data_IF_605767522296
#
_entry.id   IF_605767522296
#
_cell.length_a   1.000
_cell.length_b   1.000
_cell.length_c   1.000
_cell.angle_alpha   90.00
_cell.angle_beta   90.00
_cell.angle_gamma   90.00
#
_symmetry.space_group_name_H-M   'P 1'
#
loop_
_entity.id
_entity.type
_entity.pdbx_description
1 polymer ?
#
# COMPACT_ATOMS: atom_id res chain seq x y z
N UNK A 1 -9.22 -5.99 9.96
CA UNK A 1 -8.58 -6.02 11.37
C UNK A 1 -8.03 -7.25 11.54
N UNK A 2 -7.65 -8.52 10.71
CA UNK A 2 -6.39 -9.46 10.93
C UNK A 2 -4.76 -8.61 10.10
N UNK A 3 -4.14 -8.23 10.77
CA UNK A 3 -3.28 -7.93 9.96
C UNK A 3 -2.11 -9.79 9.34
N UNK A 4 -1.82 -9.16 8.00
CA UNK A 4 -0.85 -10.07 7.62
C UNK A 4 0.36 -9.99 7.18
N UNK A 5 1.32 -10.27 8.20
CA UNK A 5 3.35 -9.65 7.96
C UNK A 5 3.57 -9.81 6.55
N UNK A 6 4.43 -9.11 5.54
CA UNK A 6 4.50 -7.52 6.36
C UNK A 6 3.68 -6.50 6.08
N UNK A 7 2.19 -7.00 6.15
CA UNK A 7 1.07 -6.12 5.80
C UNK A 7 0.21 -5.55 7.10
N UNK A 8 -0.11 -4.64 7.46
CA UNK A 8 -0.84 -3.86 8.52
C UNK A 8 -2.01 -4.65 8.24
N UNK A 9 -3.06 -4.29 8.66
CA UNK A 9 -4.62 -4.44 9.21
C UNK A 9 -5.50 -3.55 8.22
N UNK A 10 -6.03 -3.75 7.11
CA UNK A 10 -6.85 -2.23 6.59
C UNK A 10 -7.01 -1.47 7.43
N UNK A 11 -7.32 -1.66 8.87
CA UNK A 11 -8.40 -1.27 9.74
C UNK A 11 -7.32 0.15 10.37
N UNK A 12 -6.36 -0.34 10.65
CA UNK A 12 -5.21 0.22 11.46
C UNK A 12 -4.42 1.38 10.62
N UNK A 13 -4.62 1.11 8.96
CA UNK A 13 -4.31 1.72 8.30
C UNK A 13 -5.35 3.29 8.01
N UNK A 14 -6.82 3.01 8.03
CA UNK A 14 -7.72 3.89 7.55
C UNK A 14 -8.56 4.90 8.92
N UNK A 15 -7.66 3.91 10.00
CA UNK A 15 -8.45 5.24 11.61
C UNK A 15 -6.50 5.21 11.93
N UNK A 16 -5.95 5.50 11.16
CA UNK A 16 -4.29 6.20 11.04
C UNK A 16 -3.85 5.41 12.68
N UNK A 17 -4.22 4.42 12.89
CA UNK A 17 -3.19 3.81 14.31
C UNK A 17 -2.07 2.96 13.51
N UNK A 18 -2.03 2.60 12.33
CA UNK A 18 -0.64 2.38 11.70
C UNK A 18 0.68 3.13 11.63
N UNK A 19 1.15 2.76 11.84
CA UNK A 19 2.89 3.88 11.97
C UNK A 19 3.67 2.59 10.36
N UNK A 20 3.72 3.64 9.45
CA UNK A 20 4.83 3.24 8.65
C UNK A 20 6.24 2.51 9.13
N UNK A 21 6.82 1.10 8.52
CA UNK A 21 8.48 1.30 9.29
C UNK A 21 9.07 1.80 8.17
N UNK A 22 10.07 1.91 7.90
CA UNK A 22 10.94 2.74 7.52
C UNK A 22 11.14 2.08 6.06
N UNK A 23 10.85 0.81 5.87
CA UNK A 23 10.76 -0.13 4.69
C UNK A 23 9.31 0.59 4.01
N UNK A 24 8.65 0.98 5.03
CA UNK A 24 7.12 1.04 4.08
C UNK A 24 7.19 2.65 3.51
N UNK A 25 7.88 3.60 4.21
CA UNK A 25 8.22 4.92 4.03
C UNK A 25 9.18 4.79 2.63
N UNK A 26 10.49 3.81 3.05
CA UNK A 26 11.46 3.99 1.52
C UNK A 26 10.28 3.38 0.17
N UNK A 27 9.45 2.78 0.43
CA UNK A 27 8.06 2.16 -0.71
C UNK A 27 6.86 2.79 -0.84
N UNK A 28 7.08 4.24 -0.15
CA UNK A 28 6.15 5.34 -0.53
C UNK A 28 4.77 5.01 0.03
N UNK A 29 4.60 3.86 0.94
CA UNK A 29 3.54 2.98 2.37
C UNK A 29 3.36 4.60 2.98
N UNK A 30 2.03 4.99 2.72
CA UNK A 30 1.95 6.11 3.95
C UNK A 30 0.52 5.93 4.21
N UNK A 31 0.14 6.40 5.38
CA UNK A 31 -1.22 6.44 6.13
C UNK A 31 -2.53 6.59 4.49
N UNK A 32 -3.88 5.90 4.43
CA UNK A 32 -4.19 6.37 3.30
C UNK A 32 -4.93 5.19 2.71
N UNK A 33 -5.78 5.47 1.80
CA UNK A 33 -7.18 4.73 0.95
C UNK A 33 -6.02 3.38 0.10
N UNK A 34 -4.96 4.40 -0.48
CA UNK A 34 -4.25 3.99 -1.67
C UNK A 34 -3.52 2.67 -0.66
N UNK A 35 -3.07 2.79 0.39
CA UNK A 35 -1.98 1.83 0.71
C UNK A 35 -2.72 0.49 1.46
N UNK A 36 -4.49 0.85 1.60
CA UNK A 36 -5.48 -0.25 1.88
C UNK A 36 -5.94 -0.75 0.87
N UNK A 37 -5.93 -0.61 -0.42
CA UNK A 37 -5.47 -0.85 -2.20
C UNK A 37 -4.67 -2.09 -2.23
N UNK A 38 -3.34 -1.20 -1.73
CA UNK A 38 -1.65 -2.30 -2.15
C UNK A 38 -2.06 -3.42 -0.81
N UNK A 39 -2.46 -3.44 0.23
CA UNK A 39 -2.78 -4.72 1.11
C UNK A 39 -3.86 -5.60 0.55
N UNK A 40 -4.87 -4.90 -0.31
CA UNK A 40 -5.45 -6.33 -0.93
C UNK A 40 -5.19 -6.63 -1.80
N UNK A 41 -4.73 -5.84 -3.42
CA UNK A 41 -4.43 -6.44 -4.14
C UNK A 41 -3.47 -5.94 -4.85
N UNK A 42 -2.45 -5.20 -4.03
CA UNK A 42 -0.78 -4.46 -4.46
C UNK A 42 -0.40 -5.12 -5.76
N UNK A 43 -0.18 -6.34 -5.49
CA UNK A 43 0.39 -6.99 -6.72
C UNK A 43 -0.15 -7.32 -8.11
N UNK A 44 -1.29 -6.43 -8.17
CA UNK A 44 -2.22 -6.32 -9.36
C UNK A 44 -2.41 -4.98 -10.09
N UNK A 45 -2.90 -4.05 -8.83
CA UNK A 45 -3.23 -3.16 -8.86
C UNK A 45 -2.20 -1.62 -8.65
N UNK A 46 -1.09 -1.59 -8.09
CA UNK A 46 -0.24 -0.82 -7.54
C UNK A 46 1.26 -0.66 -8.48
N UNK A 47 2.24 0.60 -8.04
CA UNK A 47 3.55 0.45 -8.18
C UNK A 47 3.71 0.75 -9.78
N UNK A 48 2.60 0.83 -11.02
CA UNK A 48 2.49 0.73 -12.07
C UNK A 48 2.17 1.54 -12.61
N UNK A 49 1.99 2.88 -12.30
CA UNK A 49 0.89 3.84 -12.78
C UNK A 49 -0.56 3.42 -12.76
N UNK A 50 -1.25 4.24 -13.23
CA UNK A 50 -2.89 4.56 -13.67
C UNK A 50 -3.57 2.99 -13.57
N UNK A 51 -4.44 1.92 -13.18
CA UNK A 51 -4.75 1.01 -13.27
C UNK A 51 -6.39 1.20 -12.96
N UNK A 52 -7.02 0.45 -13.99
CA UNK A 52 -8.40 1.07 -13.61
C UNK A 52 -9.16 0.32 -12.50
N UNK A 53 -8.81 -1.22 -12.15
CA UNK A 53 -9.55 -1.66 -10.82
C UNK A 53 -8.91 -0.49 -9.90
N UNK A 54 -8.09 -0.45 -9.45
CA UNK A 54 -7.35 0.62 -8.62
C UNK A 54 -8.10 2.16 -8.84
N UNK A 55 -8.66 2.38 -10.10
CA UNK A 55 -9.12 3.44 -9.94
C UNK A 55 -10.72 3.82 -9.59
N UNK A 56 -11.43 2.94 -10.03
CA UNK A 56 -12.89 2.01 -9.80
C UNK A 56 -12.59 1.67 -7.93
N UNK A 57 -12.20 0.93 -7.47
CA UNK A 57 -11.82 1.19 -5.68
C UNK A 57 -12.52 2.65 -5.10
N UNK A 58 -11.08 3.35 -5.87
CA UNK A 58 -11.35 5.09 -5.46
C UNK A 58 -12.99 5.48 -5.90
N UNK A 59 -12.66 5.08 -7.25
CA UNK A 59 -14.33 5.94 -6.93
C UNK A 59 -15.50 5.51 -6.01
N UNK A 60 -15.22 4.73 -6.12
CA UNK A 60 -16.73 3.55 -4.63
C UNK A 60 -16.48 4.72 -3.24
N UNK A 61 -14.85 4.38 -3.16
CA UNK A 61 -14.67 5.27 -1.91
C UNK A 61 -15.08 6.74 -1.87
N UNK A 62 -14.70 7.33 -2.93
CA UNK A 62 -15.23 8.94 -2.86
C UNK A 62 -16.79 8.81 -3.19
N UNK A 63 -17.58 8.15 -3.39
CA UNK A 63 -19.04 8.39 -3.40
C UNK A 63 -19.51 7.87 -2.15
N UNK A 64 -19.14 7.14 -1.63
CA UNK A 64 -19.64 6.88 -0.31
C UNK A 64 -19.04 7.92 0.92
N UNK A 65 -17.86 8.41 0.78
CA UNK A 65 -18.06 9.80 1.39
C UNK A 65 -18.60 10.99 1.10
N UNK A 66 -18.66 10.97 0.27
CA UNK A 66 -19.86 12.30 -0.40
C UNK A 66 -21.37 11.65 0.24
N UNK A 67 -21.98 10.96 0.80
CA UNK A 67 -23.27 10.22 0.71
C UNK A 67 -22.87 10.32 2.32
N UNK A 68 -21.58 10.17 3.11
CA UNK A 68 -21.42 9.98 4.51
C UNK A 68 -21.23 11.41 4.90
N UNK A 69 -21.00 12.53 4.08
CA UNK A 69 -20.48 14.13 3.96
C UNK A 69 -19.25 13.84 4.91
N UNK A 70 -18.06 13.47 4.87
CA UNK A 70 -16.72 13.32 5.82
C UNK A 70 -15.52 13.35 4.38
N UNK A 71 -14.57 13.97 4.87
CA UNK A 71 -13.28 14.02 3.80
C UNK A 71 -12.78 12.77 3.20
N UNK A 72 -12.13 12.78 2.06
CA UNK A 72 -11.39 11.70 1.36
C UNK A 72 -10.54 11.05 1.83
N UNK A 73 -9.72 12.29 3.02
CA UNK A 73 -8.37 12.46 3.07
C UNK A 73 -7.44 12.28 1.82
N UNK A 74 -6.01 12.23 2.40
CA UNK A 74 -5.11 11.91 1.74
C UNK A 74 -4.59 10.74 0.77
N UNK A 75 -3.55 10.39 0.03
CA UNK A 75 -3.03 9.12 -0.31
C UNK A 75 -3.97 8.29 -0.74
N UNK A 76 -5.08 9.14 -1.56
CA UNK A 76 -6.18 8.09 -2.18
C UNK A 76 -5.75 6.59 -2.97
N UNK A 77 -4.57 7.30 -3.65
CA UNK A 77 -4.02 6.52 -5.21
C UNK A 77 -2.55 5.57 -4.46
N UNK A 78 -2.25 4.46 -5.19
CA UNK A 78 -1.46 3.18 -4.94
C UNK A 78 -0.11 3.26 -6.64
N UNK A 79 -0.44 4.67 -6.91
CA UNK A 79 0.44 4.55 -8.58
C UNK A 79 1.78 4.05 -8.41
N UNK A 80 2.43 4.73 -7.63
CA UNK A 80 3.78 4.93 -7.29
C UNK A 80 4.35 4.18 -6.20
N UNK A 81 3.26 3.38 -5.16
CA UNK A 81 3.83 2.47 -3.98
C UNK A 81 4.29 1.13 -4.22
N UNK A 82 5.69 1.10 -3.85
CA UNK A 82 5.97 -0.40 -3.75
C UNK A 82 5.48 -1.35 -3.25
N UNK A 83 5.28 -2.47 -3.63
CA UNK A 83 3.85 -3.45 -3.91
C UNK A 83 4.82 -4.39 -1.92
N UNK A 84 3.89 -5.02 -1.08
CA UNK A 84 4.43 -5.70 -0.24
C UNK A 84 5.42 -7.23 -1.18
N UNK A 85 5.40 -7.64 -2.14
CA UNK A 85 5.91 -8.65 -2.54
C UNK A 85 7.30 -8.55 -2.71
N UNK A 86 7.81 -6.96 -3.31
CA UNK A 86 8.82 -7.32 -3.50
C UNK A 86 10.01 -6.49 -2.15
N UNK A 87 9.78 -7.01 -1.16
CA UNK A 87 10.70 -6.44 -0.22
C UNK A 87 11.56 -7.53 0.20
N UNK A 88 10.66 -9.36 0.00
CA UNK A 88 11.23 -10.09 0.42
C UNK A 88 12.49 -10.52 -0.57
N UNK A 89 12.13 -10.19 -2.29
CA UNK A 89 13.17 -10.29 -3.60
C UNK A 89 13.89 -9.28 -3.43
N UNK A 90 13.85 -8.07 -3.55
CA UNK A 90 14.90 -7.20 -3.37
C UNK A 90 15.88 -7.49 -1.64
N UNK A 91 15.87 -7.75 -0.54
CA UNK A 91 16.02 -8.30 0.40
C UNK A 91 17.40 -9.43 -0.16
N UNK A 92 16.75 -10.58 -0.49
CA UNK A 92 17.00 -11.97 -0.85
C UNK A 92 17.81 -11.26 -2.28
N UNK A 93 17.84 -10.80 -2.79
CA UNK A 93 18.85 -10.45 -3.80
C UNK A 93 20.22 -9.34 -3.86
N UNK A 94 19.74 -8.83 -2.58
CA UNK A 94 20.65 -7.85 -1.50
C UNK A 94 21.74 -8.80 -0.77
N UNK A 95 21.23 -9.83 -0.15
CA UNK A 95 21.98 -10.86 0.83
C UNK A 95 22.55 -11.92 0.00
N UNK A 96 21.97 -12.13 -1.26
CA UNK A 96 22.73 -12.75 -2.60
C UNK A 96 24.17 -12.42 -3.10
N UNK A 97 23.58 -10.97 -3.22
CA UNK A 97 24.83 -10.39 -3.68
C UNK A 97 25.89 -10.21 -2.77
N UNK A 98 25.55 -9.52 -1.30
CA UNK A 98 26.43 -9.51 -0.53
C UNK A 98 27.25 -10.71 -0.22
N UNK A 99 26.49 -11.89 -0.01
CA UNK A 99 27.68 -13.73 -0.09
C UNK A 99 27.95 -13.92 -0.72
N UNK A 100 27.70 -13.87 -2.13
CA UNK A 100 28.35 -14.25 -3.35
C UNK A 100 29.37 -13.55 -4.34
N UNK A 101 28.94 -12.17 -4.20
CA UNK A 101 29.92 -11.11 -4.40
C UNK A 101 31.10 -10.97 -4.13
N UNK A 102 30.94 -10.79 -2.63
CA UNK A 102 32.33 -10.85 -1.80
C UNK A 102 32.37 -11.61 -0.79
#
# INVERSE_FOLDING_TARGET
MMPQSPKPSCHEVIIGKWTPSDVDRLAGRVPGYGTVTNIINGGVECGKGFDANGADRIRFYKRYCDILGVSYGDHLYCYRRSLYIYIYIYIYIYIYIYIYIY
#
